data_IF_872903577502
#
_entry.id   IF_872903577502
#
_cell.length_a   1.000
_cell.length_b   1.000
_cell.length_c   1.000
_cell.angle_alpha   90.00
_cell.angle_beta   90.00
_cell.angle_gamma   90.00
#
_symmetry.space_group_name_H-M   'P 1'
#
loop_
_entity.id
_entity.type
_entity.pdbx_description
1 polymer ?
#
# COMPACT_ATOMS: atom_id res chain seq x y z
N UNK A 1 1.06 -13.92 -1.94
CA UNK A 1 0.63 -12.72 -1.87
C UNK A 1 -0.86 -12.21 -1.99
N UNK A 2 -0.75 -11.06 -0.44
CA UNK A 2 -2.22 -10.83 -0.23
C UNK A 2 -2.54 -9.38 -1.30
N UNK A 3 -3.93 -9.39 -1.98
CA UNK A 3 -3.96 -8.09 -2.75
C UNK A 3 -4.45 -7.16 -1.66
N UNK A 4 -4.79 -6.77 -0.72
CA UNK A 4 -5.07 -6.38 0.72
C UNK A 4 -3.83 -5.25 0.47
N UNK A 5 -2.70 -5.96 0.79
CA UNK A 5 -1.42 -5.39 1.14
C UNK A 5 -1.23 -4.23 0.12
N UNK A 6 -1.59 -5.16 -1.46
CA UNK A 6 -0.98 -4.39 -2.57
C UNK A 6 -1.67 -2.71 -2.94
N UNK A 7 -3.19 -3.27 -2.34
CA UNK A 7 -3.83 -1.98 -2.62
C UNK A 7 -3.72 -0.83 -1.53
N UNK A 8 -3.72 -1.28 0.02
CA UNK A 8 -3.10 0.00 1.05
C UNK A 8 -1.98 0.41 0.53
N UNK A 9 -0.74 -0.08 -0.11
CA UNK A 9 0.59 0.41 -0.41
C UNK A 9 0.17 1.50 -2.13
N UNK A 10 -0.36 0.93 -2.43
CA UNK A 10 -0.90 1.75 -3.95
C UNK A 10 -1.76 2.98 -2.85
N UNK A 11 -2.36 3.14 -2.51
CA UNK A 11 -3.43 4.15 -1.72
C UNK A 11 -2.20 4.90 -0.84
N UNK A 12 -1.17 4.66 -0.21
CA UNK A 12 -0.56 4.78 0.60
C UNK A 12 0.60 5.96 -0.44
N UNK A 13 1.51 5.62 -1.62
CA UNK A 13 1.99 6.54 -2.27
C UNK A 13 1.08 7.16 -2.99
N UNK A 14 -0.28 7.05 -3.81
CA UNK A 14 -1.18 8.21 -4.25
C UNK A 14 -1.31 9.30 -3.47
N UNK A 15 -1.72 9.01 -2.07
CA UNK A 15 -1.55 10.16 -0.85
C UNK A 15 -0.40 10.85 -0.86
N UNK A 16 0.99 10.33 -0.47
CA UNK A 16 2.22 10.80 -0.03
C UNK A 16 2.66 11.27 -1.51
N UNK A 17 2.36 11.24 -2.51
CA UNK A 17 3.07 11.56 -3.81
C UNK A 17 1.88 12.84 -4.48
N UNK A 18 0.69 13.38 -3.93
CA UNK A 18 0.03 14.27 -4.02
C UNK A 18 0.48 15.21 -4.99
N UNK A 19 2.24 15.83 -4.21
CA UNK A 19 2.95 16.96 -4.35
C UNK A 19 3.78 16.64 -5.70
N UNK A 20 3.60 15.88 -6.51
CA UNK A 20 4.77 15.20 -7.72
C UNK A 20 4.20 16.76 -9.13
N UNK A 21 2.94 17.20 -9.47
CA UNK A 21 2.26 17.96 -10.05
C UNK A 21 2.32 19.63 -9.19
N UNK A 22 2.74 19.78 -7.78
CA UNK A 22 2.98 21.27 -7.32
C UNK A 22 4.50 21.82 -7.20
N UNK A 23 5.68 20.74 -6.61
CA UNK A 23 6.96 20.76 -6.24
C UNK A 23 7.60 19.95 -7.00
N UNK A 24 8.48 20.54 -7.88
CA UNK A 24 9.70 20.14 -8.36
C UNK A 24 10.98 20.31 -7.54
N UNK A 25 11.52 19.01 -6.73
CA UNK A 25 12.48 19.05 -5.76
C UNK A 25 13.80 18.72 -7.10
N UNK A 26 13.86 17.49 -7.53
CA UNK A 26 15.22 17.35 -8.90
C UNK A 26 14.18 16.25 -9.57
N UNK A 27 14.98 15.50 -10.06
CA UNK A 27 14.68 14.95 -11.49
C UNK A 27 14.20 13.31 -11.11
N UNK A 28 15.34 12.91 -10.18
CA UNK A 28 15.54 11.68 -9.41
C UNK A 28 14.23 11.46 -8.85
N UNK A 29 14.30 12.51 -7.61
CA UNK A 29 12.90 12.18 -6.60
C UNK A 29 11.84 12.24 -7.42
N UNK A 30 11.54 12.94 -8.51
CA UNK A 30 10.27 13.07 -9.33
C UNK A 30 9.96 11.52 -10.11
N UNK A 31 11.49 11.14 -10.70
CA UNK A 31 11.70 9.62 -11.44
C UNK A 31 11.08 8.37 -10.71
N UNK A 32 11.37 8.40 -9.17
CA UNK A 32 11.59 7.74 -8.15
C UNK A 32 10.06 7.68 -7.51
N UNK A 33 9.26 9.08 -7.52
CA UNK A 33 7.81 8.65 -6.87
C UNK A 33 7.22 8.16 -8.57
N UNK A 34 7.23 8.43 -9.50
CA UNK A 34 6.66 7.82 -11.09
C UNK A 34 6.68 6.00 -10.87
N UNK A 35 8.59 5.54 -10.77
CA UNK A 35 8.11 4.33 -10.66
C UNK A 35 7.62 3.95 -9.70
N UNK A 36 7.61 4.42 -8.29
CA UNK A 36 6.93 3.61 -7.55
C UNK A 36 5.37 4.10 -7.00
N UNK A 37 4.93 4.50 -7.66
CA UNK A 37 3.26 4.82 -8.15
C UNK A 37 3.47 3.61 -9.12
N UNK A 38 3.61 4.00 -10.29
CA UNK A 38 3.52 3.18 -11.63
C UNK A 38 3.69 1.51 -11.32
N UNK A 39 4.86 1.32 -10.01
CA UNK A 39 4.96 -0.19 -10.32
C UNK A 39 3.78 -0.58 -9.30
N UNK A 40 3.23 -0.07 -8.41
CA UNK A 40 2.16 -0.51 -7.43
C UNK A 40 1.41 -0.59 -7.72
N UNK A 41 0.86 0.29 -8.64
CA UNK A 41 -0.47 0.32 -9.60
C UNK A 41 -0.65 -1.11 -10.61
N UNK A 42 0.50 -1.25 -11.14
CA UNK A 42 0.82 -2.07 -11.94
C UNK A 42 0.83 -3.99 -10.70
N UNK A 43 1.11 -3.69 -10.06
CA UNK A 43 1.15 -4.79 -9.30
C UNK A 43 -0.33 -5.24 -9.14
N UNK A 44 -1.40 -4.16 -8.71
CA UNK A 44 -2.86 -4.43 -8.06
C UNK A 44 -3.19 -4.36 -9.77
N UNK A 45 -2.80 -4.02 -10.67
CA UNK A 45 -3.45 -4.44 -11.98
C UNK A 45 -3.31 -5.68 -12.64
N UNK A 46 -1.88 -6.12 -12.34
CA UNK A 46 -2.01 -7.47 -12.49
C UNK A 46 -3.24 -8.50 -12.12
N UNK A 47 -2.65 -8.55 -10.21
CA UNK A 47 -4.11 -8.94 -9.52
C UNK A 47 -4.65 -9.32 -9.99
N UNK A 48 -5.55 -8.14 -10.62
CA UNK A 48 -6.64 -7.98 -10.51
C UNK A 48 -7.18 -8.43 -11.67
N UNK A 49 -6.64 -8.42 -12.74
CA UNK A 49 -6.84 -8.03 -14.54
C UNK A 49 -6.21 -9.55 -15.15
N UNK A 50 -4.87 -9.55 -14.71
CA UNK A 50 -4.22 -10.84 -15.22
C UNK A 50 -4.84 -12.33 -15.29
N UNK A 51 -5.55 -12.70 -16.24
CA UNK A 51 -5.76 -14.14 -16.39
C UNK A 51 -5.27 -15.32 -15.52
N UNK A 52 -4.06 -15.51 -15.57
CA UNK A 52 -3.26 -15.69 -14.70
C UNK A 52 -2.70 -15.84 -13.35
N UNK A 53 -2.88 -14.42 -12.97
CA UNK A 53 -2.64 -13.96 -11.49
C UNK A 53 -3.50 -14.08 -10.68
N UNK A 54 -4.40 -14.10 -11.22
CA UNK A 54 -6.34 -13.75 -10.88
C UNK A 54 -6.71 -15.41 -10.34
N UNK A 55 -6.22 -16.10 -11.41
CA UNK A 55 -7.03 -18.03 -11.25
C UNK A 55 -5.53 -17.76 -9.83
N UNK A 56 -4.13 -18.08 -10.10
CA UNK A 56 -3.50 -17.93 -8.56
C UNK A 56 -4.36 -17.72 -7.32
N UNK A 57 -4.98 -16.42 -7.51
CA UNK A 57 -5.06 -15.90 -5.80
C UNK A 57 -6.24 -16.47 -5.14
N UNK A 58 -5.80 -17.09 -3.85
CA UNK A 58 -7.05 -17.43 -2.89
C UNK A 58 -7.66 -15.99 -2.46
N UNK A 59 -8.59 -15.83 -2.75
CA UNK A 59 -9.11 -15.04 -1.90
C UNK A 59 -10.24 -15.82 -0.55
N UNK A 60 -10.32 -16.94 -0.41
CA UNK A 60 -10.77 -17.34 0.86
C UNK A 60 -9.74 -17.55 1.74
N UNK A 61 -8.60 -17.21 1.73
CA UNK A 61 -7.42 -17.02 2.85
C UNK A 61 -7.42 -15.54 3.10
N UNK A 62 -7.68 -14.69 1.90
CA UNK A 62 -7.36 -13.22 2.22
C UNK A 62 -8.23 -12.36 2.62
N UNK A 63 -9.31 -12.60 3.83
CA UNK A 63 -10.78 -12.42 4.49
C UNK A 63 -10.21 -11.39 5.13
N UNK A 64 -8.97 -10.43 5.45
CA UNK A 64 -8.86 -9.35 5.51
C UNK A 64 -8.92 -7.85 5.55
N UNK A 65 -9.94 -7.17 6.71
CA UNK A 65 -11.37 -6.57 6.06
C UNK A 65 -10.84 -5.14 6.38
N UNK A 66 -9.76 -4.82 4.97
CA UNK A 66 -8.33 -3.25 5.19
C UNK A 66 -9.32 -2.10 5.55
N UNK A 67 -10.57 -2.26 5.20
CA UNK A 67 -11.29 -1.24 5.62
C UNK A 67 -11.57 -0.52 7.04
N UNK A 68 -11.34 -1.40 8.10
CA UNK A 68 -10.95 -1.39 9.58
C UNK A 68 -9.33 -0.25 10.09
N UNK A 69 -8.79 -1.07 9.28
CA UNK A 69 -7.38 -0.26 9.16
C UNK A 69 -7.51 1.58 8.25
N UNK A 70 -8.54 1.17 7.04
CA UNK A 70 -8.23 2.97 5.92
C UNK A 70 -9.12 3.44 7.33
N UNK A 71 -10.00 3.22 7.43
CA UNK A 71 -11.14 4.69 9.10
C UNK A 71 -10.21 5.17 10.02
N UNK A 72 -9.73 4.42 10.72
CA UNK A 72 -9.15 4.88 11.90
C UNK A 72 -7.92 5.47 11.41
N UNK A 73 -6.57 5.39 10.55
CA UNK A 73 -5.78 6.07 9.71
C UNK A 73 -6.28 7.28 9.48
N UNK A 74 -7.52 7.41 8.57
CA UNK A 74 -8.30 8.76 8.31
C UNK A 74 -8.65 9.43 9.42
N UNK A 75 -9.37 8.78 10.41
CA UNK A 75 -9.52 9.74 11.50
C UNK A 75 -8.57 10.30 12.09
N UNK A 76 -7.34 9.83 12.63
CA UNK A 76 -6.37 9.79 13.18
C UNK A 76 -5.31 10.62 12.42
N UNK A 77 -5.12 10.87 10.68
CA UNK A 77 -4.80 12.04 10.63
C UNK A 77 -5.80 12.99 10.37
N UNK A 78 -6.29 13.44 10.13
CA UNK A 78 -8.08 14.83 10.51
C UNK A 78 -7.56 14.86 11.93
N UNK A 79 -7.06 14.17 13.00
CA UNK A 79 -6.80 15.09 14.62
C UNK A 79 -5.99 15.04 14.92
N UNK A 80 -4.88 14.60 14.43
CA UNK A 80 -3.18 13.88 14.85
C UNK A 80 -2.70 14.72 13.31
N UNK A 81 -2.22 15.60 13.02
CA UNK A 81 -1.50 16.82 11.95
C UNK A 81 -0.81 18.15 11.78
N UNK A 82 0.37 18.79 11.68
CA UNK A 82 1.10 19.66 11.73
C UNK A 82 0.12 20.41 11.14
N UNK A 83 -0.40 20.51 10.21
CA UNK A 83 -1.00 21.85 9.35
C UNK A 83 -2.55 21.45 9.15
N UNK A 84 -3.64 22.07 9.14
CA UNK A 84 -4.70 21.89 8.52
C UNK A 84 -4.90 21.98 7.29
N UNK A 85 -3.91 21.37 6.89
CA UNK A 85 -3.97 21.80 4.75
C UNK A 85 -4.33 20.24 4.04
N UNK A 86 -5.15 20.21 3.30
CA UNK A 86 -5.28 19.07 2.52
C UNK A 86 -4.04 18.06 2.11
N UNK A 87 -3.12 18.55 1.57
CA UNK A 87 -1.75 17.52 1.76
C UNK A 87 -1.22 16.92 2.86
N UNK A 88 -0.78 18.21 3.90
CA UNK A 88 -0.46 17.48 4.86
C UNK A 88 -0.98 16.46 5.72
N UNK A 89 -2.45 16.92 5.57
CA UNK A 89 -3.50 15.18 6.17
C UNK A 89 -3.24 14.41 5.23
N UNK A 90 -3.16 14.75 4.32
CA UNK A 90 -2.82 13.27 3.02
C UNK A 90 -1.74 12.60 3.59
N UNK A 91 -0.56 13.52 3.18
CA UNK A 91 0.54 13.15 3.89
C UNK A 91 0.77 11.77 5.19
N UNK A 92 0.19 12.60 6.28
CA UNK A 92 0.15 12.45 7.48
C UNK A 92 -0.74 11.05 7.73
N UNK A 93 -2.08 10.82 6.94
CA UNK A 93 -2.77 9.85 6.34
C UNK A 93 -2.04 8.90 5.90
N UNK A 94 -1.03 8.87 4.76
CA UNK A 94 0.15 8.11 4.28
C UNK A 94 0.77 7.20 5.13
N UNK A 95 1.61 7.90 6.15
CA UNK A 95 2.45 7.77 6.87
C UNK A 95 1.50 6.64 7.85
N UNK A 96 0.45 6.84 8.68
CA UNK A 96 -0.34 6.18 9.16
C UNK A 96 -0.42 5.11 8.71
N UNK A 97 -0.71 4.67 7.88
CA UNK A 97 -1.71 3.71 6.58
C UNK A 97 -0.33 2.49 6.44
N UNK A 98 0.83 3.36 5.88
CA UNK A 98 2.14 2.61 5.90
C UNK A 98 2.44 1.54 7.11
N UNK A 99 2.50 2.32 8.23
CA UNK A 99 3.20 1.59 9.52
C UNK A 99 2.12 0.23 9.48
N UNK A 100 0.74 0.43 9.02
CA UNK A 100 -0.15 -0.77 9.38
C UNK A 100 -0.55 -1.42 8.19
N UNK A 101 -0.03 -1.14 6.57
CA UNK A 101 -0.17 -1.81 5.57
C UNK A 101 0.23 -3.16 5.74
N UNK A 102 1.28 -3.58 5.95
CA UNK A 102 1.72 -4.98 6.04
C UNK A 102 0.67 -5.97 6.70
N UNK A 103 -0.08 -5.48 7.36
CA UNK A 103 -1.18 -6.52 8.23
C UNK A 103 -1.60 -7.45 7.65
N UNK A 104 -2.38 -7.18 6.58
CA UNK A 104 -3.16 -8.71 5.23
C UNK A 104 -2.22 -9.53 5.22
N UNK A 105 -1.10 -8.95 4.84
CA UNK A 105 -0.03 -10.33 4.39
C UNK A 105 0.24 -10.84 5.90
N UNK A 106 1.10 -10.23 6.29
CA UNK A 106 1.36 -11.54 7.69
C UNK A 106 0.41 -12.03 8.30
N UNK A 107 -1.43 -11.40 8.09
CA UNK A 107 -2.45 -12.42 8.36
C UNK A 107 -2.17 -13.60 7.73
N UNK A 108 -1.95 -13.16 6.30
CA UNK A 108 -2.50 -14.56 4.88
C UNK A 108 -0.92 -15.61 5.46
N UNK A 109 0.05 -15.00 5.79
CA UNK A 109 1.32 -16.06 5.84
C UNK A 109 1.16 -17.04 7.13
N UNK A 110 0.24 -16.26 8.13
CA UNK A 110 -0.07 -17.07 9.54
C UNK A 110 -1.36 -18.08 9.21
N UNK A 111 -1.88 -17.73 7.98
CA UNK A 111 -2.86 -19.11 7.66
C UNK A 111 -2.59 -20.03 7.01
N UNK A 112 -2.06 -19.80 5.58
CA UNK A 112 -1.30 -19.88 4.87
C UNK A 112 -0.21 -21.26 4.79
N UNK A 113 0.35 -20.91 6.39
CA UNK A 113 1.24 -21.73 7.41
C UNK A 113 2.61 -22.03 6.52
N UNK A 114 2.39 -21.77 4.98
CA UNK A 114 3.80 -22.40 3.89
C UNK A 114 4.11 -21.08 3.63
N UNK A 115 5.89 -20.86 3.74
CA UNK A 115 6.17 -19.43 3.00
C UNK A 115 7.07 -19.84 2.33
N UNK A 116 6.82 -19.74 1.44
CA UNK A 116 7.57 -19.81 -0.26
C UNK A 116 9.11 -18.47 0.02
N UNK A 117 10.50 -19.47 0.15
CA UNK A 117 11.43 -18.42 -0.03
C UNK A 117 11.28 -17.17 -0.55
N UNK A 118 11.00 -16.79 -1.74
CA UNK A 118 10.61 -15.49 -2.59
C UNK A 118 10.34 -14.77 -1.72
N UNK A 119 8.60 -15.46 -0.94
CA UNK A 119 7.70 -14.20 -0.11
C UNK A 119 8.83 -14.37 1.13
N UNK A 120 9.26 -14.91 1.20
CA UNK A 120 10.31 -14.36 2.97
C UNK A 120 11.05 -13.28 2.29
N UNK A 121 11.76 -13.42 1.56
CA UNK A 121 12.69 -12.53 0.98
C UNK A 121 11.99 -11.04 0.66
N UNK A 122 10.80 -11.23 -0.04
CA UNK A 122 9.96 -10.05 -0.22
C UNK A 122 9.81 -8.79 0.88
N UNK A 123 9.28 -9.77 2.41
CA UNK A 123 9.15 -9.46 3.29
C UNK A 123 10.40 -9.08 4.26
N UNK A 124 11.08 -9.24 4.33
CA UNK A 124 12.72 -8.95 4.41
C UNK A 124 12.63 -7.43 3.90
N UNK A 125 12.55 -7.12 2.80
CA UNK A 125 13.29 -6.30 1.88
C UNK A 125 12.27 -5.25 1.58
N UNK A 126 10.97 -5.05 2.49
CA UNK A 126 10.15 -4.26 2.36
C UNK A 126 10.16 -3.32 3.55
#
# INVERSE_FOLDING_TARGET
ISLKTQELYAIVFASRYLDIFTDFISLYNTLMKLIFLGSSFSIVWYMRSHNVVRRSYDKAQDTFRHYFILLPCLLLALFIHEKFTFKEVMWTFSLYLEAVAILPQLVLLQRTRNIDNLTGQYVFLL
#
